data_IF_760566167023
#
_entry.id   IF_760566167023
#
_cell.length_a   1.000
_cell.length_b   1.000
_cell.length_c   1.000
_cell.angle_alpha   90.00
_cell.angle_beta   90.00
_cell.angle_gamma   90.00
#
_symmetry.space_group_name_H-M   'P 1'
#
loop_
_entity.id
_entity.type
_entity.pdbx_description
1 polymer ?
#
# COMPACT_ATOMS: atom_id res chain seq x y z
N UNK A 1 -42.14 32.94 -24.15
CA UNK A 1 -40.56 33.06 -24.20
C UNK A 1 -40.43 33.12 -25.48
N UNK A 2 -39.26 33.58 -26.14
CA UNK A 2 -38.63 33.84 -27.33
C UNK A 2 -38.21 32.49 -27.55
N UNK A 3 -38.02 31.95 -28.87
CA UNK A 3 -37.78 30.41 -29.14
C UNK A 3 -36.01 30.66 -29.19
N UNK A 4 -35.37 31.49 -29.68
CA UNK A 4 -34.12 31.90 -29.87
C UNK A 4 -33.18 31.79 -28.27
N UNK A 5 -34.26 32.28 -27.52
CA UNK A 5 -33.65 32.56 -25.68
C UNK A 5 -33.64 31.35 -25.47
N UNK A 6 -34.93 29.95 -25.67
CA UNK A 6 -34.76 28.51 -25.25
C UNK A 6 -33.76 28.06 -25.52
N UNK A 7 -33.61 28.06 -26.86
CA UNK A 7 -32.36 27.18 -27.62
C UNK A 7 -30.56 27.75 -26.91
N UNK A 8 -30.56 29.25 -26.98
CA UNK A 8 -29.31 29.68 -26.15
C UNK A 8 -29.38 29.03 -24.62
N UNK A 9 -30.61 28.81 -23.47
CA UNK A 9 -31.12 28.27 -22.65
C UNK A 9 -30.25 26.48 -22.17
N UNK A 10 -30.64 26.49 -23.53
CA UNK A 10 -30.75 25.13 -23.37
C UNK A 10 -29.13 24.10 -23.83
N UNK A 11 -28.60 24.94 -24.68
CA UNK A 11 -26.95 24.88 -25.44
C UNK A 11 -26.11 24.90 -24.10
N UNK A 12 -26.75 26.38 -23.53
CA UNK A 12 -25.89 26.40 -21.92
C UNK A 12 -26.19 25.53 -20.59
N UNK A 13 -27.55 25.20 -20.93
CA UNK A 13 -27.56 23.54 -19.55
C UNK A 13 -26.43 22.41 -20.38
N UNK A 14 -26.95 22.19 -21.49
CA UNK A 14 -26.17 20.99 -22.09
C UNK A 14 -24.73 21.19 -21.85
N UNK A 15 -23.91 22.55 -21.95
CA UNK A 15 -22.49 22.18 -22.09
C UNK A 15 -22.09 22.39 -20.32
N UNK A 16 -23.23 23.06 -19.43
CA UNK A 16 -23.28 22.62 -18.17
C UNK A 16 -23.27 21.53 -17.84
N UNK A 17 -24.50 20.57 -18.29
CA UNK A 17 -23.96 19.00 -17.86
C UNK A 17 -23.06 18.58 -18.41
N UNK A 18 -22.61 18.65 -19.63
CA UNK A 18 -21.81 18.04 -20.16
C UNK A 18 -20.19 18.42 -19.33
N UNK A 19 -19.35 19.16 -18.75
CA UNK A 19 -18.58 19.66 -18.22
C UNK A 19 -18.63 18.91 -16.95
N UNK A 20 -20.38 18.83 -16.19
CA UNK A 20 -20.18 18.47 -15.02
C UNK A 20 -20.08 16.96 -14.86
N UNK A 21 -20.40 16.06 -16.44
CA UNK A 21 -20.14 14.67 -16.22
C UNK A 21 -18.61 14.45 -16.07
N UNK A 22 -18.04 15.39 -17.33
CA UNK A 22 -16.40 15.40 -17.26
C UNK A 22 -15.84 15.37 -16.70
N UNK A 23 -16.09 16.17 -15.40
CA UNK A 23 -15.34 16.69 -14.01
C UNK A 23 -15.76 15.17 -13.38
N UNK A 24 -16.97 14.94 -13.11
CA UNK A 24 -16.87 13.54 -12.52
C UNK A 24 -16.45 12.47 -12.83
N UNK A 25 -16.26 12.28 -14.46
CA UNK A 25 -15.83 11.01 -14.61
C UNK A 25 -14.03 11.22 -14.27
N UNK A 26 -14.11 12.38 -14.52
CA UNK A 26 -12.09 12.79 -14.17
C UNK A 26 -11.47 12.53 -12.97
N UNK A 27 -12.66 12.69 -12.46
CA UNK A 27 -12.76 12.68 -10.62
C UNK A 27 -12.41 11.28 -10.01
N UNK A 28 -13.32 10.31 -10.62
CA UNK A 28 -13.75 9.07 -10.59
C UNK A 28 -12.54 8.23 -11.18
N UNK A 29 -11.82 8.79 -12.07
CA UNK A 29 -10.81 8.51 -12.76
C UNK A 29 -9.56 8.38 -11.61
N UNK A 30 -9.18 9.38 -11.29
CA UNK A 30 -8.24 10.01 -10.26
C UNK A 30 -7.96 9.06 -9.22
N UNK A 31 -9.34 8.90 -8.61
CA UNK A 31 -9.40 8.58 -7.32
C UNK A 31 -9.23 6.66 -7.38
N UNK A 32 -9.31 5.96 -8.38
CA UNK A 32 -8.96 4.49 -8.66
C UNK A 32 -7.09 4.74 -8.85
N UNK A 33 -6.80 5.66 -9.02
CA UNK A 33 -5.27 5.57 -8.94
C UNK A 33 -4.49 5.40 -7.84
N UNK A 34 -5.21 6.36 -7.03
CA UNK A 34 -4.47 6.74 -5.47
C UNK A 34 -4.30 5.15 -5.09
N UNK A 35 -3.11 5.23 -5.13
CA UNK A 35 -2.74 3.67 -3.92
C UNK A 35 -2.24 4.23 -2.62
N UNK A 36 -3.32 4.57 -1.59
CA UNK A 36 -2.54 4.92 -0.14
C UNK A 36 -1.73 3.66 0.32
N UNK A 37 -0.66 3.91 1.27
CA UNK A 37 0.36 3.41 1.64
C UNK A 37 -0.02 2.89 2.93
N UNK A 38 -0.78 1.77 3.67
CA UNK A 38 -0.57 0.71 4.62
C UNK A 38 0.35 0.31 5.11
N UNK A 39 0.52 -0.14 6.50
CA UNK A 39 1.05 -1.40 7.43
C UNK A 39 -0.02 -2.33 7.43
N UNK A 40 0.86 -3.84 7.43
CA UNK A 40 0.03 -5.00 7.98
C UNK A 40 -1.08 -4.69 8.95
N UNK A 41 -0.43 -4.11 10.04
CA UNK A 41 -1.53 -3.85 11.37
C UNK A 41 -2.64 -3.09 10.99
N UNK A 42 -2.50 -2.21 10.08
CA UNK A 42 -3.58 -1.08 9.35
C UNK A 42 -4.48 -2.11 9.18
N UNK A 43 -4.19 -2.48 7.91
CA UNK A 43 -4.85 -3.42 7.30
C UNK A 43 -6.14 -4.66 8.17
N UNK A 44 -5.01 -5.22 8.89
CA UNK A 44 -5.65 -6.55 10.02
C UNK A 44 -6.49 -5.77 10.83
N UNK A 45 -6.51 -4.87 11.07
CA UNK A 45 -7.38 -3.95 12.00
C UNK A 45 -8.78 -3.33 11.59
N UNK A 46 -8.56 -3.36 9.74
CA UNK A 46 -9.53 -2.55 8.92
C UNK A 46 -9.54 -1.61 8.95
N UNK A 47 -8.59 -0.57 9.47
CA UNK A 47 -8.30 0.78 9.48
C UNK A 47 -8.23 1.33 7.55
N UNK A 48 -7.61 0.54 7.01
CA UNK A 48 -7.38 0.64 5.55
C UNK A 48 -9.04 0.82 5.22
N UNK A 49 -10.14 0.53 5.44
CA UNK A 49 -11.73 0.51 4.96
C UNK A 49 -11.64 -0.62 4.49
N UNK A 50 -13.27 -1.12 3.92
CA UNK A 50 -13.89 -1.99 4.11
C UNK A 50 -13.24 -2.37 2.44
N UNK A 51 -13.20 -1.84 1.56
CA UNK A 51 -12.39 -1.84 0.13
C UNK A 51 -11.29 -2.88 -0.43
N UNK A 52 -10.34 -2.45 0.86
CA UNK A 52 -9.10 -2.85 0.63
C UNK A 52 -9.51 -4.55 1.46
N UNK A 53 -9.93 -4.56 2.66
CA UNK A 53 -10.63 -5.38 3.66
C UNK A 53 -11.19 -6.58 2.20
N UNK A 54 -12.02 -6.55 1.67
CA UNK A 54 -12.61 -7.25 0.23
C UNK A 54 -11.77 -7.31 -1.18
N UNK A 55 -10.55 -6.52 -1.20
CA UNK A 55 -9.59 -6.97 -2.28
C UNK A 55 -10.01 -5.73 -3.38
N UNK A 56 -11.16 -5.05 -3.40
CA UNK A 56 -11.94 -4.60 -4.47
C UNK A 56 -10.76 -2.91 -4.91
N UNK A 57 -10.17 -2.66 -3.24
CA UNK A 57 -9.14 -1.37 -3.69
C UNK A 57 -7.24 -2.07 -3.97
N UNK A 58 -7.00 -1.23 -4.80
CA UNK A 58 -5.54 -1.46 -4.66
C UNK A 58 -5.01 -0.41 -3.82
N UNK A 59 -3.80 -0.89 -3.04
CA UNK A 59 -3.36 -0.26 -2.25
C UNK A 59 -2.00 -0.21 -2.02
N UNK A 60 -0.91 0.25 -1.51
CA UNK A 60 0.77 -0.21 -1.10
C UNK A 60 0.65 -0.73 0.37
N UNK A 61 1.51 -1.75 0.78
CA UNK A 61 1.97 -2.70 1.53
C UNK A 61 3.31 -2.22 2.21
N UNK A 62 3.59 -1.40 2.83
CA UNK A 62 4.71 -0.93 3.45
C UNK A 62 5.23 -1.98 4.79
N UNK A 63 6.47 -2.12 4.95
CA UNK A 63 6.61 -2.88 5.79
C UNK A 63 8.08 -3.23 5.90
N UNK A 64 8.52 -4.61 6.32
CA UNK A 64 10.09 -5.44 6.66
C UNK A 64 9.68 -7.02 6.10
N UNK A 65 10.25 -7.20 4.99
CA UNK A 65 10.09 -8.52 5.44
C UNK A 65 11.14 -9.07 5.89
N UNK A 66 9.78 -10.18 6.74
CA UNK A 66 10.48 -10.66 8.05
C UNK A 66 11.21 -11.87 7.52
N UNK A 67 12.42 -12.41 8.51
CA UNK A 67 13.47 -13.40 8.51
C UNK A 67 12.67 -14.75 8.21
N UNK A 68 13.55 -15.57 7.42
CA UNK A 68 12.83 -16.76 7.14
C UNK A 68 11.92 -17.15 6.58
N UNK A 69 10.99 -16.19 5.96
CA UNK A 69 9.67 -16.33 5.50
C UNK A 69 9.69 -16.56 3.95
N UNK A 70 10.69 -16.04 3.04
CA UNK A 70 10.94 -16.02 1.86
C UNK A 70 11.09 -17.38 1.59
N UNK A 71 9.98 -17.30 0.36
CA UNK A 71 9.76 -19.18 -0.16
C UNK A 71 9.93 -19.09 -1.80
N UNK A 72 10.57 -19.76 -2.56
CA UNK A 72 9.99 -20.17 -4.10
C UNK A 72 10.58 -21.23 -4.30
N UNK A 73 9.85 -22.11 -4.72
CA UNK A 73 9.77 -23.16 -5.64
C UNK A 73 10.50 -23.04 -6.74
N UNK A 74 11.39 -24.41 -7.17
CA UNK A 74 12.24 -23.96 -8.19
C UNK A 74 11.71 -24.06 -9.42
N UNK A 75 11.88 -23.32 -10.28
CA UNK A 75 11.53 -22.90 -11.74
C UNK A 75 9.64 -22.53 -11.53
N UNK A 76 9.61 -21.68 -10.15
CA UNK A 76 8.52 -21.24 -10.17
C UNK A 76 8.77 -19.63 -10.41
N UNK A 77 7.87 -18.53 -10.58
CA UNK A 77 7.75 -17.51 -10.66
C UNK A 77 7.44 -16.72 -9.86
N UNK A 78 6.88 -17.45 -8.96
CA UNK A 78 5.88 -17.25 -7.54
C UNK A 78 6.79 -16.99 -6.96
N UNK A 79 6.79 -15.68 -5.78
CA UNK A 79 7.49 -15.61 -4.49
C UNK A 79 6.53 -15.35 -3.42
N UNK A 80 7.03 -16.40 -2.44
CA UNK A 80 5.86 -16.16 -1.15
C UNK A 80 6.96 -15.46 -0.12
N UNK A 81 6.38 -14.64 0.35
CA UNK A 81 7.19 -13.89 1.36
C UNK A 81 6.22 -13.49 2.64
N UNK A 82 6.34 -12.88 4.08
CA UNK A 82 5.73 -12.08 5.01
C UNK A 82 6.34 -10.80 5.24
N UNK A 83 5.29 -9.76 5.27
CA UNK A 83 5.68 -8.52 5.40
C UNK A 83 5.08 -8.21 6.82
N UNK A 84 5.84 -7.36 7.61
CA UNK A 84 5.59 -7.10 9.25
C UNK A 84 6.31 -5.69 9.47
N UNK A 85 5.04 -5.24 10.18
CA UNK A 85 5.56 -3.79 11.08
C UNK A 85 6.00 -3.77 12.32
N UNK A 86 6.66 -4.74 12.52
CA UNK A 86 6.25 -5.22 13.99
C UNK A 86 5.28 -5.86 14.91
N UNK A 87 4.49 -4.93 14.68
CA UNK A 87 3.21 -5.31 15.57
C UNK A 87 2.26 -6.48 15.12
N UNK A 88 2.06 -6.71 13.37
CA UNK A 88 1.35 -7.87 12.41
C UNK A 88 2.18 -8.26 11.40
N UNK A 89 1.51 -9.56 10.71
CA UNK A 89 2.65 -9.55 9.79
C UNK A 89 1.19 -10.25 8.77
N UNK A 90 1.70 -9.98 7.62
CA UNK A 90 0.89 -10.39 6.44
C UNK A 90 1.65 -11.26 5.27
N UNK A 91 0.73 -12.36 4.66
CA UNK A 91 1.25 -13.22 4.01
C UNK A 91 0.96 -12.39 2.31
N UNK A 92 2.58 -12.43 1.47
CA UNK A 92 2.52 -11.28 0.35
C UNK A 92 2.90 -12.50 -0.54
N UNK A 93 2.38 -12.47 -1.62
CA UNK A 93 2.75 -13.45 -2.85
C UNK A 93 2.86 -12.68 -4.41
N UNK A 94 4.01 -12.34 -4.58
CA UNK A 94 4.63 -11.76 -5.97
C UNK A 94 5.12 -12.85 -7.08
N UNK A 95 4.63 -12.65 -8.52
CA UNK A 95 4.77 -13.24 -9.52
C UNK A 95 5.65 -12.53 -10.37
N UNK A 96 6.99 -13.32 -10.10
CA UNK A 96 7.83 -12.36 -11.52
C UNK A 96 8.78 -12.20 -10.69
N UNK A 97 9.90 -11.42 -11.58
CA UNK A 97 11.89 -11.39 -10.95
C UNK A 97 11.41 -9.80 -9.84
N UNK A 98 11.86 -10.19 -8.51
CA UNK A 98 12.30 -9.67 -7.56
C UNK A 98 13.13 -8.62 -7.99
N UNK A 99 13.44 -7.76 -7.66
CA UNK A 99 14.42 -6.24 -7.46
C UNK A 99 15.46 -7.23 -6.95
N UNK A 100 16.80 -6.73 -7.56
CA UNK A 100 18.34 -7.22 -7.22
C UNK A 100 18.45 -7.13 -5.13
N UNK A 101 17.56 -5.92 -4.83
CA UNK A 101 18.08 -5.53 -3.62
C UNK A 101 17.13 -6.48 -2.41
N UNK A 102 16.00 -6.98 -2.94
CA UNK A 102 15.02 -7.66 -2.08
C UNK A 102 16.11 -8.70 -1.55
N UNK A 103 15.56 -8.62 0.02
CA UNK A 103 16.49 -9.49 0.73
C UNK A 103 15.38 -9.41 1.97
N UNK A 104 15.65 -10.78 2.80
CA UNK A 104 14.71 -10.99 4.22
C UNK A 104 15.65 -9.32 5.09
N UNK A 105 14.60 -9.03 6.12
CA UNK A 105 15.02 -7.93 7.20
C UNK A 105 15.49 -6.66 6.45
N UNK A 106 14.70 -6.50 5.18
CA UNK A 106 14.68 -4.63 4.20
C UNK A 106 13.31 -4.46 4.09
N UNK A 107 13.38 -3.07 4.63
CA UNK A 107 11.95 -2.46 4.20
C UNK A 107 11.60 -2.73 2.61
N UNK A 108 10.02 -3.35 2.36
CA UNK A 108 9.90 -3.61 1.05
C UNK A 108 8.74 -2.79 0.76
N UNK A 109 8.20 -2.10 0.20
CA UNK A 109 6.24 -1.49 -0.57
C UNK A 109 6.36 -2.51 -1.87
N UNK A 110 5.52 -2.85 -1.16
CA UNK A 110 4.51 -4.14 -2.31
C UNK A 110 2.85 -3.32 -3.12
N UNK A 111 3.11 -3.28 -3.96
CA UNK A 111 1.41 -2.40 -4.68
C UNK A 111 0.65 -3.60 -4.88
N UNK A 112 -0.31 -3.77 -4.41
CA UNK A 112 -1.75 -5.10 -5.33
C UNK A 112 -3.16 -5.02 -4.66
N UNK A 113 -3.78 -5.48 -4.22
CA UNK A 113 -4.48 -6.02 -3.29
C UNK A 113 -4.75 -7.31 -2.88
N UNK A 114 -5.64 -7.20 -1.56
CA UNK A 114 -5.95 -8.72 -0.80
C UNK A 114 -6.78 -9.17 -1.54
N UNK A 115 -6.43 -10.90 -1.28
CA UNK A 115 -7.26 -12.04 -2.07
C UNK A 115 -7.35 -13.04 -1.27
N UNK A 116 -8.50 -13.14 -0.47
CA UNK A 116 -8.22 -14.38 0.31
C UNK A 116 -7.53 -14.71 1.47
N UNK A 117 -7.35 -13.02 2.04
CA UNK A 117 -6.83 -13.11 3.42
C UNK A 117 -4.82 -12.77 3.04
N UNK A 118 -4.27 -13.25 1.69
CA UNK A 118 -3.52 -13.17 0.96
C UNK A 118 -2.85 -11.43 0.26
N UNK A 119 -1.99 -11.01 0.35
CA UNK A 119 -1.75 -9.77 -0.47
C UNK A 119 -1.01 -9.72 -1.84
N UNK A 120 -1.94 -9.89 -2.78
CA UNK A 120 -1.28 -10.33 -4.36
C UNK A 120 -0.50 -9.35 -4.45
N UNK A 121 0.99 -9.58 -4.99
CA UNK A 121 1.34 -7.92 -4.91
C UNK A 121 1.59 -8.04 -6.71
N UNK A 122 1.55 -6.91 -7.05
CA UNK A 122 1.41 -6.26 -8.80
C UNK A 122 2.95 -6.22 -9.03
N UNK A 123 3.22 -4.92 -7.75
CA UNK A 123 4.62 -4.99 -7.41
C UNK A 123 5.62 -4.65 -6.64
N UNK A 124 7.22 -5.13 -6.62
CA UNK A 124 7.77 -5.15 -5.38
C UNK A 124 8.93 -4.04 -5.37
N UNK A 125 9.24 -2.86 -4.51
CA UNK A 125 10.55 -2.11 -4.37
C UNK A 125 10.54 -2.53 -2.71
N UNK A 126 12.16 -2.73 -3.36
CA UNK A 126 12.79 -2.96 -2.17
C UNK A 126 14.08 -1.76 -2.02
N UNK A 127 14.43 -1.28 -0.63
CA UNK A 127 15.16 0.16 -0.67
C UNK A 127 16.55 -0.38 -0.67
N UNK A 128 17.36 0.63 -0.94
CA UNK A 128 18.87 0.27 -1.11
C UNK A 128 19.96 0.74 0.31
N UNK A 129 19.23 1.19 1.24
CA UNK A 129 19.61 1.75 2.44
C UNK A 129 18.95 0.73 3.97
N UNK A 130 19.73 -0.04 4.05
CA UNK A 130 19.42 -0.99 5.41
C UNK A 130 19.47 0.51 6.91
N UNK A 131 19.35 1.46 6.28
CA UNK A 131 19.24 2.43 8.00
C UNK A 131 18.12 3.54 6.92
N UNK A 132 17.05 3.73 5.97
CA UNK A 132 16.57 4.52 5.43
C UNK A 132 15.12 3.58 5.56
N UNK A 133 14.08 3.93 6.91
CA UNK A 133 12.37 3.36 6.62
C UNK A 133 12.06 5.03 6.47
N UNK A 134 10.92 5.30 5.21
CA UNK A 134 10.41 6.22 5.11
C UNK A 134 9.94 6.67 6.12
N UNK A 135 10.06 7.92 6.23
CA UNK A 135 9.28 8.74 7.74
C UNK A 135 8.23 8.20 7.66
N UNK A 136 7.50 8.17 7.00
CA UNK A 136 5.92 7.81 7.32
C UNK A 136 5.59 6.34 7.87
N UNK A 137 6.93 5.22 7.31
CA UNK A 137 6.43 3.99 8.60
C UNK A 137 7.32 4.19 9.45
N UNK A 138 8.31 5.06 9.69
CA UNK A 138 9.10 5.26 10.84
C UNK A 138 8.20 5.97 11.86
N UNK A 139 7.43 7.32 11.07
CA UNK A 139 6.64 7.37 12.10
C UNK A 139 5.39 6.63 12.82
N UNK A 140 5.09 5.51 11.79
CA UNK A 140 4.02 4.43 12.28
C UNK A 140 4.68 3.70 13.11
N UNK A 141 6.05 3.13 13.31
CA UNK A 141 6.29 1.88 13.76
C UNK A 141 7.14 2.58 14.90
N UNK A 142 7.63 4.17 15.09
CA UNK A 142 8.00 4.52 16.49
C UNK A 142 7.40 4.56 17.24
N UNK A 143 5.64 4.53 16.77
CA UNK A 143 4.13 4.41 18.21
C UNK A 143 4.15 3.25 18.50
N UNK A 144 4.76 2.39 17.60
CA UNK A 144 4.29 0.77 17.99
C UNK A 144 5.40 0.35 19.16
N UNK A 145 6.95 1.09 19.02
CA UNK A 145 8.20 0.61 19.93
C UNK A 145 7.76 1.66 20.90
N UNK A 146 7.18 2.69 21.29
CA UNK A 146 7.31 3.68 22.45
C UNK A 146 5.99 2.86 22.96
N UNK A 147 5.41 2.12 22.97
CA UNK A 147 4.12 0.89 23.07
C UNK A 147 4.79 -0.10 24.00
N UNK A 148 5.68 -0.67 23.67
CA UNK A 148 6.73 -2.21 24.24
C UNK A 148 7.99 -1.45 24.79
N UNK A 149 7.85 -1.09 26.06
CA UNK A 149 9.67 -0.92 26.90
C UNK A 149 10.23 -1.96 26.37
N UNK A 150 11.26 -1.75 25.11
CA UNK A 150 12.26 -2.99 25.14
C UNK A 150 13.77 -2.23 25.56
N UNK A 151 13.83 -2.06 26.73
CA UNK A 151 15.38 -1.73 27.29
C UNK A 151 15.98 -2.51 26.81
N UNK A 152 16.93 -1.43 25.89
CA UNK A 152 18.26 -1.55 25.56
C UNK A 152 18.97 -2.14 26.25
N UNK A 153 19.71 -3.90 26.31
CA UNK A 153 20.58 -4.01 26.69
C UNK A 153 22.00 -2.84 27.13
N UNK A 154 21.90 -2.41 28.75
CA UNK A 154 23.35 -1.82 28.75
C UNK A 154 24.51 -2.01 28.75
N UNK A 155 25.31 -1.39 28.33
CA UNK A 155 26.25 -1.42 27.50
C UNK A 155 27.31 -1.69 28.76
N UNK A 156 28.16 -2.85 29.26
CA UNK A 156 28.66 -3.22 30.08
C UNK A 156 30.07 -2.59 29.25
N UNK A 157 30.33 -1.76 30.33
CA UNK A 157 31.39 -1.09 30.67
C UNK A 157 32.88 -2.00 31.42
N UNK A 158 33.26 -2.84 30.74
CA UNK A 158 34.74 -3.49 31.35
C UNK A 158 36.01 -2.52 31.34
N UNK A 159 36.69 -2.92 32.31
CA UNK A 159 37.89 -1.98 32.92
C UNK A 159 39.13 -2.39 32.15
#
# INVERSE_FOLDING_TARGET
MNPTRRRRLAFVALLVLASGVATALVAMALQRNVAYLYTPAEVLRGEAGAEVASGQARFRLGGMVEKDSFQRAPGSMDAHFKVTDGDAQMPVVYTGILPDLFREGQAVVATGRMRDGVFVAENVLAKHDETYMPKEVADKMGKAHQKHDVQAPAAESAP
#
